data_IF_412845217642
#
_entry.id   IF_412845217642
#
_cell.length_a   1.000
_cell.length_b   1.000
_cell.length_c   1.000
_cell.angle_alpha   90.00
_cell.angle_beta   90.00
_cell.angle_gamma   90.00
#
_symmetry.space_group_name_H-M   'P 1'
#
loop_
_entity.id
_entity.type
_entity.pdbx_description
1 polymer ?
#
# COMPACT_ATOMS: atom_id res chain seq x y z
N UNK A 1 -8.74 -20.55 -54.10
CA UNK A 1 -8.41 -21.61 -52.89
C UNK A 1 -7.07 -21.16 -52.30
N UNK A 2 -7.65 -21.28 -51.06
CA UNK A 2 -6.87 -21.01 -49.62
C UNK A 2 -5.14 -21.72 -49.82
N UNK A 3 -4.86 -20.06 -49.08
CA UNK A 3 -3.32 -19.48 -48.20
C UNK A 3 -2.87 -20.51 -47.76
N UNK A 4 -1.60 -20.67 -47.68
CA UNK A 4 -0.85 -21.44 -46.43
C UNK A 4 0.46 -20.47 -47.16
N UNK A 5 0.71 -18.75 -46.50
CA UNK A 5 1.71 -18.43 -46.09
C UNK A 5 2.30 -18.83 -45.44
N UNK A 6 3.48 -19.67 -44.76
CA UNK A 6 4.22 -20.00 -43.70
C UNK A 6 4.84 -19.19 -43.14
N UNK A 7 4.22 -18.13 -42.55
CA UNK A 7 5.34 -17.15 -41.81
C UNK A 7 5.82 -17.87 -40.66
N UNK A 8 7.03 -17.87 -40.67
CA UNK A 8 7.79 -18.52 -39.69
C UNK A 8 7.34 -17.41 -38.42
N UNK A 9 7.00 -17.74 -37.38
CA UNK A 9 6.69 -16.95 -36.09
C UNK A 9 8.69 -17.06 -35.30
N UNK A 10 9.33 -15.73 -35.70
CA UNK A 10 10.36 -15.12 -35.01
C UNK A 10 9.81 -15.07 -33.62
N UNK A 11 9.27 -15.61 -32.74
CA UNK A 11 9.39 -15.75 -31.58
C UNK A 11 10.31 -14.19 -30.84
N UNK A 12 9.76 -12.94 -31.04
CA UNK A 12 10.19 -11.81 -30.36
C UNK A 12 10.08 -12.21 -28.80
N UNK A 13 10.90 -12.89 -28.37
CA UNK A 13 11.02 -12.72 -26.72
C UNK A 13 11.46 -10.85 -26.45
N UNK A 14 10.01 -10.37 -26.21
CA UNK A 14 10.12 -9.17 -25.39
C UNK A 14 10.76 -9.19 -24.26
N UNK A 15 12.40 -9.36 -24.27
CA UNK A 15 12.86 -9.17 -23.07
C UNK A 15 12.17 -7.72 -22.50
N UNK A 16 11.41 -7.81 -21.08
CA UNK A 16 10.85 -6.62 -20.58
C UNK A 16 12.40 -6.21 -20.21
N UNK A 17 12.73 -5.05 -20.74
CA UNK A 17 13.87 -4.59 -19.95
C UNK A 17 13.32 -3.35 -18.91
N UNK A 18 12.55 -3.86 -18.09
CA UNK A 18 12.71 -2.82 -16.76
C UNK A 18 13.55 -1.73 -16.93
N UNK A 19 12.94 -0.39 -17.11
CA UNK A 19 13.71 0.24 -17.01
C UNK A 19 13.52 0.53 -15.53
N UNK A 20 14.64 0.31 -14.63
CA UNK A 20 15.08 1.00 -13.66
C UNK A 20 15.46 2.27 -13.84
N UNK A 21 14.09 2.81 -13.58
CA UNK A 21 14.21 4.32 -13.19
C UNK A 21 14.95 4.53 -11.89
N UNK A 22 16.24 4.89 -11.80
CA UNK A 22 17.14 5.57 -10.92
C UNK A 22 16.21 6.93 -10.27
N UNK A 23 15.93 6.00 -8.88
CA UNK A 23 14.76 7.58 -8.66
C UNK A 23 16.01 8.93 -8.14
N UNK A 24 16.10 9.63 -9.02
CA UNK A 24 17.01 10.76 -8.99
C UNK A 24 16.64 11.56 -8.23
N UNK A 25 15.36 11.88 -7.66
CA UNK A 25 15.29 12.71 -6.68
C UNK A 25 14.57 12.07 -5.76
N UNK A 26 15.04 11.29 -4.37
CA UNK A 26 14.02 10.71 -3.78
C UNK A 26 13.96 11.59 -2.60
N UNK A 27 12.65 11.27 -1.98
CA UNK A 27 11.89 11.92 -0.60
C UNK A 27 12.78 11.85 0.83
N UNK A 28 13.58 12.87 1.13
CA UNK A 28 13.91 12.75 2.00
C UNK A 28 13.22 12.73 3.78
N UNK A 29 13.28 12.03 4.70
CA UNK A 29 12.22 12.01 5.65
C UNK A 29 13.27 12.79 6.82
N UNK A 30 13.05 13.89 7.13
CA UNK A 30 13.75 14.45 8.59
C UNK A 30 13.46 13.68 9.65
N UNK A 31 13.88 14.13 11.08
CA UNK A 31 13.74 13.94 12.18
C UNK A 31 12.88 14.88 12.44
N UNK A 32 12.08 14.90 13.43
CA UNK A 32 10.70 16.00 14.09
C UNK A 32 11.77 16.81 14.75
N UNK A 33 12.34 17.02 15.50
CA UNK A 33 12.94 17.88 16.22
C UNK A 33 13.84 19.33 14.81
N UNK A 34 14.07 18.13 14.00
CA UNK A 34 14.89 19.11 12.88
C UNK A 34 13.76 19.97 11.91
N UNK A 35 12.68 19.62 12.36
CA UNK A 35 12.17 20.63 11.46
C UNK A 35 11.66 21.85 12.37
N UNK A 36 11.38 23.11 11.42
CA UNK A 36 10.99 24.29 11.90
C UNK A 36 9.22 24.51 11.92
N UNK A 37 9.23 25.36 12.84
CA UNK A 37 7.78 25.69 13.04
C UNK A 37 6.61 25.19 11.94
N UNK A 38 7.17 25.96 10.52
CA UNK A 38 6.37 25.71 9.32
C UNK A 38 5.92 24.48 8.95
N UNK A 39 6.91 23.59 9.33
CA UNK A 39 6.68 22.21 8.75
C UNK A 39 6.02 21.76 10.03
N UNK A 40 6.31 21.97 10.85
CA UNK A 40 5.82 20.70 11.75
C UNK A 40 4.24 21.52 11.87
N UNK A 41 3.43 22.37 11.40
CA UNK A 41 2.17 23.39 11.87
C UNK A 41 1.95 22.12 10.31
N UNK A 42 2.37 22.09 8.91
CA UNK A 42 1.90 21.76 7.66
C UNK A 42 1.95 20.60 7.88
N UNK A 43 2.91 19.35 8.72
CA UNK A 43 2.03 18.62 9.12
C UNK A 43 1.36 17.86 9.91
N UNK A 44 1.38 18.37 10.65
CA UNK A 44 -0.33 18.78 11.88
C UNK A 44 -1.69 18.90 11.23
N UNK A 45 -1.45 20.04 10.54
CA UNK A 45 -2.76 20.33 8.98
C UNK A 45 -2.84 19.50 8.25
N UNK A 46 -1.69 18.41 7.64
CA UNK A 46 -2.58 17.42 6.74
C UNK A 46 -3.00 16.53 7.63
N UNK A 47 -2.69 15.37 9.00
CA UNK A 47 -2.99 14.70 9.61
C UNK A 47 -4.55 15.45 9.69
N UNK A 48 -4.79 16.60 10.51
CA UNK A 48 -6.17 17.14 10.47
C UNK A 48 -6.90 16.97 9.59
N UNK A 49 -6.27 17.32 8.25
CA UNK A 49 -7.51 16.78 7.29
C UNK A 49 -8.01 15.62 6.64
N UNK A 50 -6.90 14.67 7.29
CA UNK A 50 -7.19 13.31 7.38
C UNK A 50 -8.18 12.96 8.14
N UNK A 51 -8.67 13.47 9.39
CA UNK A 51 -9.58 12.88 10.39
C UNK A 51 -10.77 13.88 9.66
N UNK A 52 -11.24 14.90 9.03
CA UNK A 52 -12.09 15.63 8.30
C UNK A 52 -12.97 14.60 7.01
N UNK A 53 -11.31 14.33 6.59
CA UNK A 53 -11.61 13.92 4.89
C UNK A 53 -12.70 12.44 5.01
N UNK A 54 -13.74 11.93 4.57
CA UNK A 54 -14.82 10.92 4.98
C UNK A 54 -14.25 9.83 4.51
N UNK A 55 -14.51 8.56 5.32
CA UNK A 55 -13.94 7.22 5.08
C UNK A 55 -13.99 6.57 3.65
N UNK A 56 -13.28 6.11 3.56
CA UNK A 56 -13.14 5.49 2.14
C UNK A 56 -13.55 3.75 2.73
N UNK A 57 -13.18 2.95 3.19
CA UNK A 57 -13.13 1.78 3.82
C UNK A 57 -14.67 1.91 4.69
N UNK A 58 -15.72 2.61 4.39
CA UNK A 58 -17.01 1.89 5.11
C UNK A 58 -17.74 1.17 5.14
N UNK A 59 -17.35 0.44 3.67
CA UNK A 59 -18.23 -1.02 3.24
C UNK A 59 -17.74 -1.78 3.49
N UNK A 60 -15.99 -1.82 3.91
CA UNK A 60 -15.96 -3.27 4.37
C UNK A 60 -15.24 -2.70 6.45
N UNK A 61 -15.37 -1.77 6.94
CA UNK A 61 -15.07 -1.13 8.20
C UNK A 61 -16.40 -0.14 8.25
N UNK A 62 -17.39 -0.57 9.11
CA UNK A 62 -18.99 0.06 8.89
C UNK A 62 -18.27 1.65 10.16
N UNK A 63 -17.60 1.16 10.98
CA UNK A 63 -16.83 1.90 12.20
C UNK A 63 -16.24 3.43 11.59
N UNK A 64 -15.62 3.11 10.81
CA UNK A 64 -14.56 3.97 10.10
C UNK A 64 -15.72 5.17 9.42
N UNK A 65 -15.00 6.41 10.27
CA UNK A 65 -15.34 7.55 9.80
C UNK A 65 -14.77 8.44 9.33
N UNK A 66 -13.74 8.80 8.92
CA UNK A 66 -12.56 9.25 8.40
C UNK A 66 -11.82 9.19 7.71
N UNK A 67 -11.09 9.56 7.13
CA UNK A 67 -9.54 8.76 5.84
C UNK A 67 -8.33 8.53 7.25
N UNK A 68 -8.30 9.15 8.30
CA UNK A 68 -7.61 8.50 9.11
C UNK A 68 -8.11 7.28 10.55
N UNK A 69 -9.38 7.48 10.33
CA UNK A 69 -9.92 6.00 10.62
C UNK A 69 -9.71 4.74 9.96
N UNK A 70 -10.01 4.75 8.65
CA UNK A 70 -9.49 3.87 7.99
C UNK A 70 -7.47 2.99 8.10
N UNK A 71 -7.08 4.07 8.12
CA UNK A 71 -5.58 3.33 8.67
C UNK A 71 -5.78 2.44 9.82
N UNK A 72 -6.17 2.84 10.59
CA UNK A 72 -6.96 2.43 11.98
C UNK A 72 -7.82 0.84 11.88
N UNK A 73 -8.43 1.54 11.04
CA UNK A 73 -9.45 0.19 11.16
C UNK A 73 -8.30 -1.24 10.40
N UNK A 74 -7.77 -1.03 9.26
CA UNK A 74 -7.19 -1.98 8.41
C UNK A 74 -5.82 -2.11 9.44
N UNK A 75 -5.03 -1.48 10.15
CA UNK A 75 -4.03 -1.98 11.02
C UNK A 75 -4.61 -2.73 11.96
N UNK A 76 -5.99 -2.67 12.83
CA UNK A 76 -6.31 -3.58 14.01
C UNK A 76 -7.05 -5.03 13.02
N UNK A 77 -7.46 -5.03 11.94
CA UNK A 77 -7.82 -5.87 11.06
C UNK A 77 -6.64 -7.02 10.62
N UNK A 78 -5.60 -6.32 10.85
CA UNK A 78 -4.08 -7.13 10.17
C UNK A 78 -3.18 -7.54 11.37
N UNK A 79 -3.89 -7.23 12.36
CA UNK A 79 -2.94 -7.18 13.58
C UNK A 79 -1.97 -8.83 13.55
N UNK A 80 -2.71 -9.94 13.37
CA UNK A 80 -2.25 -11.25 13.73
C UNK A 80 -1.53 -11.13 12.81
N UNK A 81 -1.13 -10.27 11.43
CA UNK A 81 -0.43 -11.14 10.54
C UNK A 81 0.87 -10.18 9.95
N UNK A 82 0.66 -9.15 10.98
CA UNK A 82 1.90 -8.18 10.86
C UNK A 82 2.64 -7.65 12.06
N UNK A 83 2.34 -7.95 13.37
CA UNK A 83 3.52 -8.17 14.49
C UNK A 83 3.83 -9.47 14.30
N UNK A 84 5.14 -9.53 14.83
CA UNK A 84 5.76 -11.15 15.47
C UNK A 84 6.08 -11.87 14.33
N UNK A 85 5.58 -11.67 12.80
CA UNK A 85 5.78 -12.17 11.65
C UNK A 85 6.76 -12.34 11.70
N UNK A 86 7.37 -14.21 11.31
CA UNK A 86 8.72 -14.57 10.88
C UNK A 86 8.61 -14.46 9.31
N UNK A 87 9.26 -13.60 8.39
CA UNK A 87 9.30 -13.84 6.90
C UNK A 87 9.64 -15.34 6.05
N UNK A 88 9.49 -16.18 6.95
CA UNK A 88 9.48 -17.63 6.53
C UNK A 88 8.13 -18.34 6.61
N UNK A 89 7.93 -19.31 5.45
CA UNK A 89 6.77 -19.93 5.35
C UNK A 89 6.39 -20.59 6.15
N UNK A 90 4.94 -20.73 6.95
CA UNK A 90 4.76 -21.60 7.93
C UNK A 90 4.60 -21.39 9.28
N UNK A 91 3.47 -20.37 9.74
CA UNK A 91 2.53 -20.63 10.44
C UNK A 91 1.38 -19.55 11.07
N UNK A 92 0.24 -19.20 11.04
CA UNK A 92 -0.21 -18.20 11.44
C UNK A 92 -0.70 -19.05 13.07
N UNK A 93 0.06 -18.03 14.14
CA UNK A 93 -0.17 -18.47 15.28
C UNK A 93 -1.45 -17.91 16.00
N UNK A 94 -2.05 -18.80 16.13
CA UNK A 94 -4.09 -19.13 16.47
C UNK A 94 -4.72 -18.80 15.66
N UNK A 95 -5.86 -19.27 15.50
CA UNK A 95 -7.23 -19.67 15.11
C UNK A 95 -8.24 -18.03 15.63
N UNK A 96 -7.64 -17.17 14.46
CA UNK A 96 -8.94 -15.89 14.16
C UNK A 96 -9.48 -16.26 12.88
N UNK A 97 -10.56 -16.73 13.06
CA UNK A 97 -11.17 -16.69 11.91
C UNK A 97 -11.60 -15.33 11.45
N UNK A 98 -10.97 -15.35 9.98
CA UNK A 98 -11.58 -13.21 10.00
C UNK A 98 -13.44 -13.59 9.77
N UNK A 99 -13.54 -12.76 10.59
CA UNK A 99 -15.23 -13.03 10.56
C UNK A 99 -15.24 -11.96 9.25
N UNK A 100 -16.26 -12.75 8.43
CA UNK A 100 -16.40 -12.39 7.18
C UNK A 100 -17.26 -10.61 7.59
N UNK A 101 -16.98 -10.27 6.45
CA UNK A 101 -17.70 -8.80 6.66
C UNK A 101 -16.94 -8.54 5.11
#
# INVERSE_FOLDING_TARGET
>A
MRFLCSVSLLGLASIGLVNASNCKEPLVRKEWRTLNNQEKRSYISAVQCLKTKPAQLQSRYSGSRSRFDDFQAEHITQTDYIHFVVSTYGTPKGSATQPNH
#
